data_IF_075011364232
#
_entry.id   IF_075011364232
#
_cell.length_a   1.000
_cell.length_b   1.000
_cell.length_c   1.000
_cell.angle_alpha   90.00
_cell.angle_beta   90.00
_cell.angle_gamma   90.00
#
_symmetry.space_group_name_H-M   'P 1'
#
loop_
_entity.id
_entity.type
_entity.pdbx_description
1 polymer ?
#
# COMPACT_ATOMS: atom_id res chain seq x y z
N UNK A 1 -22.67 13.05 -22.33
CA UNK A 1 -21.83 13.54 -22.71
C UNK A 1 -21.30 12.09 -22.86
N UNK A 2 -20.66 11.40 -24.27
CA UNK A 2 -20.11 10.22 -24.48
C UNK A 2 -18.16 10.25 -24.42
N UNK A 3 -17.68 10.37 -23.51
CA UNK A 3 -16.08 10.64 -23.73
C UNK A 3 -15.56 9.35 -24.01
N UNK A 4 -14.21 10.00 -25.56
CA UNK A 4 -13.58 8.68 -26.15
C UNK A 4 -11.88 9.23 -25.74
N UNK A 5 -11.74 8.10 -25.38
CA UNK A 5 -9.85 7.82 -25.43
C UNK A 5 -9.04 8.66 -26.73
N UNK A 6 -7.72 8.94 -26.62
CA UNK A 6 -7.18 9.59 -27.66
C UNK A 6 -6.96 8.64 -28.63
N UNK A 7 -7.42 7.32 -29.01
CA UNK A 7 -7.29 6.65 -30.22
C UNK A 7 -8.95 6.29 -30.52
N UNK A 8 -9.76 7.36 -30.20
CA UNK A 8 -11.35 7.72 -30.56
C UNK A 8 -12.00 6.45 -30.12
N UNK A 9 -11.37 5.36 -29.36
CA UNK A 9 -12.27 4.26 -28.77
C UNK A 9 -13.54 5.11 -27.94
N UNK A 10 -14.85 4.67 -27.98
CA UNK A 10 -16.10 5.07 -27.10
C UNK A 10 -15.52 4.51 -25.62
N UNK A 11 -15.13 5.25 -24.65
CA UNK A 11 -15.32 4.81 -23.23
C UNK A 11 -16.64 4.43 -22.98
N UNK A 12 -16.82 3.38 -22.43
CA UNK A 12 -18.20 3.45 -22.07
C UNK A 12 -18.11 3.91 -21.04
N UNK A 13 -19.27 4.86 -20.67
CA UNK A 13 -19.60 5.54 -19.23
C UNK A 13 -19.48 4.65 -18.42
N UNK A 14 -18.88 4.67 -17.13
CA UNK A 14 -19.02 3.96 -16.16
C UNK A 14 -20.51 3.72 -15.48
N UNK A 15 -21.08 2.34 -15.72
CA UNK A 15 -22.57 2.15 -15.75
C UNK A 15 -22.24 2.79 -14.08
N UNK A 16 -23.91 3.38 -13.54
CA UNK A 16 -23.71 4.40 -12.71
C UNK A 16 -23.68 2.86 -11.52
N UNK A 17 -22.93 3.21 -10.75
CA UNK A 17 -22.52 1.71 -10.34
C UNK A 17 -20.98 1.92 -10.22
N UNK A 18 -20.26 2.47 -9.73
CA UNK A 18 -18.77 3.20 -9.34
C UNK A 18 -18.49 1.81 -8.68
N UNK A 19 -18.02 1.21 -8.68
CA UNK A 19 -17.63 0.06 -7.66
C UNK A 19 -16.31 -0.05 -7.39
N UNK A 20 -15.53 0.99 -8.41
CA UNK A 20 -14.07 1.26 -8.15
C UNK A 20 -14.34 2.19 -7.11
N UNK A 21 -15.08 3.41 -6.68
CA UNK A 21 -15.30 4.33 -5.60
C UNK A 21 -15.66 3.33 -4.25
N UNK A 22 -16.24 2.37 -4.28
CA UNK A 22 -16.77 1.61 -3.62
C UNK A 22 -15.79 0.84 -2.79
N UNK A 23 -14.54 0.83 -3.73
CA UNK A 23 -12.90 0.08 -3.20
C UNK A 23 -12.46 0.87 -2.36
N UNK A 24 -12.76 2.13 -2.90
CA UNK A 24 -11.86 3.76 -1.97
C UNK A 24 -12.64 3.88 -0.75
N UNK A 25 -13.87 3.98 -0.78
CA UNK A 25 -14.92 3.59 0.84
C UNK A 25 -14.95 2.58 1.28
N UNK A 26 -13.69 2.09 1.56
CA UNK A 26 -13.26 1.32 2.45
C UNK A 26 -14.43 1.56 3.77
N UNK A 27 -15.12 0.36 4.29
CA UNK A 27 -16.41 0.37 5.27
C UNK A 27 -15.69 0.78 6.53
N UNK A 28 -16.08 1.02 7.47
CA UNK A 28 -15.57 1.86 8.54
C UNK A 28 -14.74 1.35 9.21
N UNK A 29 -13.97 2.75 9.52
CA UNK A 29 -12.40 2.49 10.53
C UNK A 29 -12.84 1.82 11.75
N UNK A 30 -13.94 2.10 12.05
CA UNK A 30 -14.19 2.15 13.78
C UNK A 30 -14.46 0.18 13.78
N UNK A 31 -14.14 -0.42 13.05
CA UNK A 31 -14.79 -2.06 13.56
C UNK A 31 -13.23 -2.70 12.77
N UNK A 32 -12.39 -2.37 12.40
CA UNK A 32 -11.40 -2.69 11.93
C UNK A 32 -10.32 -3.82 12.63
N UNK A 33 -10.56 -5.23 12.67
CA UNK A 33 -9.97 -6.00 13.72
C UNK A 33 -8.15 -6.35 13.19
N UNK A 34 -7.33 -7.15 13.61
CA UNK A 34 -6.15 -7.73 13.11
C UNK A 34 -6.63 -8.24 11.99
N UNK A 35 -6.13 -8.54 11.28
CA UNK A 35 -5.83 -9.79 10.39
C UNK A 35 -5.92 -11.29 10.78
N UNK A 36 -6.69 -12.00 9.80
CA UNK A 36 -6.52 -13.72 10.60
C UNK A 36 -5.16 -13.79 10.40
N UNK A 37 -4.33 -14.69 10.80
CA UNK A 37 -2.70 -15.44 9.96
C UNK A 37 -3.08 -16.55 9.25
N UNK A 38 -2.03 -16.42 8.53
CA UNK A 38 -2.30 -17.81 7.47
C UNK A 38 -3.72 -17.23 6.36
N UNK A 39 -4.24 -16.03 6.06
CA UNK A 39 -5.21 -16.12 5.23
C UNK A 39 -5.12 -14.96 4.62
N UNK A 40 -5.98 -14.74 3.06
CA UNK A 40 -6.43 -14.08 2.15
C UNK A 40 -7.54 -13.03 3.21
N UNK A 41 -7.47 -11.45 2.00
CA UNK A 41 -8.69 -10.59 2.84
C UNK A 41 -9.59 -11.22 1.75
N UNK A 42 -11.05 -11.60 2.14
CA UNK A 42 -12.12 -12.28 0.97
C UNK A 42 -12.38 -11.04 -0.01
N UNK A 43 -12.40 -9.57 -0.49
CA UNK A 43 -11.69 -8.74 -1.35
C UNK A 43 -10.52 -9.40 -2.20
N UNK A 44 -9.71 -9.95 -1.98
CA UNK A 44 -8.33 -10.47 -2.35
C UNK A 44 -8.71 -11.99 -2.98
N UNK A 45 -9.19 -12.81 -2.51
CA UNK A 45 -10.18 -13.89 -3.55
C UNK A 45 -10.71 -13.34 -4.48
N UNK A 46 -12.08 -12.55 -4.09
CA UNK A 46 -12.81 -11.77 -5.31
C UNK A 46 -12.07 -11.33 -6.13
N UNK A 47 -10.90 -10.83 -6.32
CA UNK A 47 -10.11 -10.63 -7.15
C UNK A 47 -9.44 -11.27 -8.04
N UNK A 48 -8.68 -12.07 -7.42
CA UNK A 48 -7.84 -13.37 -7.57
C UNK A 48 -8.70 -14.22 -8.59
N UNK A 49 -9.80 -14.30 -8.57
CA UNK A 49 -10.49 -15.27 -9.46
C UNK A 49 -11.51 -14.33 -10.04
N UNK A 50 -11.74 -13.24 -9.80
CA UNK A 50 -11.94 -12.12 -11.34
C UNK A 50 -10.81 -12.55 -12.30
N UNK A 51 -9.54 -12.47 -12.09
CA UNK A 51 -8.61 -12.12 -12.85
C UNK A 51 -7.93 -13.58 -13.62
N UNK A 52 -8.54 -15.06 -12.75
CA UNK A 52 -8.73 -16.24 -13.57
C UNK A 52 -9.80 -16.23 -14.32
N UNK A 53 -10.77 -15.62 -13.87
CA UNK A 53 -11.96 -15.70 -14.57
C UNK A 53 -12.05 -15.12 -16.38
N UNK A 54 -10.94 -14.16 -16.33
CA UNK A 54 -10.55 -13.76 -17.54
C UNK A 54 -10.62 -15.17 -18.89
N UNK A 55 -9.62 -15.84 -18.14
CA UNK A 55 -9.45 -17.21 -19.18
C UNK A 55 -10.70 -18.10 -19.61
N UNK A 56 -11.56 -17.97 -18.46
CA UNK A 56 -12.18 -19.39 -18.73
C UNK A 56 -13.35 -18.78 -19.85
N UNK A 57 -13.71 -20.38 -20.26
CA UNK A 57 -14.22 -20.42 -21.62
C UNK A 57 -15.62 -19.36 -21.59
N UNK A 58 -16.72 -19.42 -23.05
CA UNK A 58 -17.40 -18.37 -22.96
C UNK A 58 -18.63 -19.45 -21.98
N UNK A 59 -19.51 -19.17 -21.19
CA UNK A 59 -20.61 -19.82 -20.53
C UNK A 59 -21.49 -20.35 -21.47
N UNK A 60 -22.03 -21.55 -21.29
CA UNK A 60 -23.00 -21.61 -22.24
C UNK A 60 -24.38 -21.30 -22.24
N UNK A 61 -24.37 -20.54 -21.12
CA UNK A 61 -25.89 -19.97 -20.64
C UNK A 61 -25.24 -18.84 -20.39
N UNK A 62 -26.39 -17.75 -20.70
CA UNK A 62 -26.55 -16.63 -20.23
C UNK A 62 -28.08 -15.80 -19.74
N UNK A 63 -27.83 -15.43 -18.74
CA UNK A 63 -29.39 -14.57 -18.33
C UNK A 63 -29.87 -13.96 -19.35
N UNK A 64 -31.28 -13.84 -19.75
CA UNK A 64 -31.95 -13.05 -21.00
C UNK A 64 -31.58 -11.36 -20.44
N UNK A 65 -31.88 -10.88 -19.37
CA UNK A 65 -31.38 -9.91 -19.35
C UNK A 65 -29.74 -9.36 -19.33
N UNK A 66 -28.83 -9.96 -19.26
CA UNK A 66 -27.11 -9.95 -19.54
C UNK A 66 -27.51 -9.40 -20.94
N UNK A 67 -28.16 -10.22 -22.40
CA UNK A 67 -28.23 -10.53 -23.37
C UNK A 67 -29.10 -9.44 -23.78
N UNK A 68 -29.91 -8.40 -23.01
CA UNK A 68 -30.93 -7.50 -23.54
C UNK A 68 -29.98 -6.16 -23.36
N UNK A 69 -28.99 -6.31 -21.73
CA UNK A 69 -27.93 -4.98 -21.71
C UNK A 69 -27.07 -4.67 -22.50
N UNK A 70 -26.35 -6.09 -23.49
CA UNK A 70 -25.22 -6.40 -24.20
C UNK A 70 -25.91 -5.51 -25.83
N UNK A 71 -27.41 -5.15 -25.62
CA UNK A 71 -27.74 -4.66 -27.08
C UNK A 71 -26.89 -3.22 -26.97
N UNK A 72 -26.41 -2.82 -25.80
CA UNK A 72 -26.30 -1.11 -25.62
C UNK A 72 -24.67 -1.20 -25.90
N UNK A 73 -24.45 -2.22 -26.34
CA UNK A 73 -22.66 -2.29 -26.48
C UNK A 73 -22.45 -2.80 -27.91
N UNK A 74 -21.40 -1.69 -28.78
CA UNK A 74 -20.77 -1.62 -29.89
C UNK A 74 -20.66 -3.64 -30.30
N UNK A 75 -21.07 -3.71 -31.58
CA UNK A 75 -21.01 -5.23 -31.82
C UNK A 75 -20.21 -5.65 -31.71
N UNK A 76 -19.04 -5.04 -32.28
CA UNK A 76 -17.64 -5.53 -32.65
C UNK A 76 -16.92 -5.49 -30.65
N UNK A 77 -17.75 -5.05 -29.77
CA UNK A 77 -17.36 -5.56 -28.24
C UNK A 77 -17.93 -6.24 -27.48
N UNK A 78 -19.17 -6.37 -28.10
CA UNK A 78 -20.38 -7.37 -27.66
C UNK A 78 -20.14 -8.81 -26.90
N UNK A 79 -19.27 -9.15 -27.96
CA UNK A 79 -18.91 -10.46 -27.85
C UNK A 79 -18.29 -10.75 -26.14
N UNK A 80 -16.96 -10.36 -26.37
CA UNK A 80 -15.96 -10.12 -25.02
C UNK A 80 -16.40 -9.33 -23.76
N UNK A 81 -16.95 -8.65 -23.78
CA UNK A 81 -18.25 -7.67 -22.69
C UNK A 81 -19.01 -8.88 -22.41
N UNK A 82 -19.90 -9.60 -22.93
CA UNK A 82 -21.17 -10.76 -22.98
C UNK A 82 -20.08 -12.13 -22.04
N UNK A 83 -18.63 -12.23 -22.04
CA UNK A 83 -18.50 -13.38 -21.82
C UNK A 83 -17.27 -12.61 -20.45
N UNK A 84 -17.03 -12.06 -20.51
CA UNK A 84 -16.27 -10.79 -18.79
C UNK A 84 -17.41 -10.87 -18.32
N UNK A 85 -18.66 -10.10 -18.31
CA UNK A 85 -19.78 -10.06 -17.27
C UNK A 85 -20.16 -11.46 -17.30
N UNK A 86 -20.68 -11.93 -17.70
CA UNK A 86 -21.09 -14.12 -17.31
C UNK A 86 -20.41 -14.53 -16.64
N UNK A 87 -19.01 -14.64 -16.61
CA UNK A 87 -17.69 -15.26 -15.90
C UNK A 87 -18.18 -14.56 -14.46
N UNK A 88 -17.53 -12.81 -14.38
CA UNK A 88 -17.84 -12.18 -13.09
C UNK A 88 -19.09 -12.75 -12.44
N UNK A 89 -20.43 -13.03 -13.14
CA UNK A 89 -21.30 -13.06 -12.48
C UNK A 89 -21.62 -14.82 -11.70
N UNK A 90 -21.16 -15.54 -13.11
CA UNK A 90 -20.41 -17.12 -12.27
C UNK A 90 -19.82 -17.15 -11.10
N UNK A 91 -19.03 -16.43 -10.72
CA UNK A 91 -17.56 -16.56 -9.90
C UNK A 91 -18.40 -15.59 -8.78
N UNK A 92 -19.13 -14.63 -8.73
CA UNK A 92 -19.83 -14.09 -7.94
C UNK A 92 -20.98 -15.08 -6.96
N UNK A 93 -21.59 -15.67 -7.68
CA UNK A 93 -21.96 -16.85 -7.43
C UNK A 93 -21.63 -18.20 -6.76
N UNK A 94 -20.44 -18.63 -7.35
CA UNK A 94 -19.46 -19.58 -6.80
C UNK A 94 -19.51 -19.36 -5.45
N UNK A 95 -18.30 -18.17 -5.21
CA UNK A 95 -17.89 -17.72 -4.10
C UNK A 95 -19.38 -17.39 -2.83
N UNK A 96 -20.37 -16.72 -3.28
CA UNK A 96 -21.24 -16.69 -2.12
C UNK A 96 -21.80 -17.88 -2.17
N UNK A 97 -21.69 -19.06 -3.37
CA UNK A 97 -22.44 -20.41 -2.77
C UNK A 97 -21.75 -21.38 -1.50
N UNK A 98 -20.04 -21.08 -2.15
CA UNK A 98 -19.18 -22.01 -1.02
C UNK A 98 -19.10 -21.28 0.26
N UNK A 99 -19.24 -20.09 0.32
CA UNK A 99 -19.23 -19.46 1.70
C UNK A 99 -20.87 -19.63 2.67
N UNK A 100 -21.74 -19.93 1.75
CA UNK A 100 -23.10 -20.67 2.66
C UNK A 100 -23.27 -22.22 2.95
N UNK A 101 -22.52 -22.85 2.00
CA UNK A 101 -22.52 -24.06 2.08
C UNK A 101 -21.59 -24.18 3.28
N UNK A 102 -20.42 -23.96 2.91
CA UNK A 102 -19.17 -24.48 4.28
C UNK A 102 -17.89 -24.52 3.50
N UNK A 103 -18.47 -24.80 2.37
CA UNK A 103 -17.17 -25.24 1.38
C UNK A 103 -15.78 -24.27 1.51
N UNK A 104 -16.45 -22.99 1.86
CA UNK A 104 -15.48 -21.96 1.33
C UNK A 104 -15.65 -20.98 3.07
N UNK A 105 -14.67 -21.65 4.17
CA UNK A 105 -14.69 -21.13 5.35
C UNK A 105 -14.27 -19.79 6.02
N UNK A 106 -15.35 -18.97 6.13
CA UNK A 106 -14.64 -17.84 6.60
C UNK A 106 -13.93 -17.23 7.64
N UNK A 107 -13.63 -16.65 8.17
CA UNK A 107 -12.31 -16.43 9.74
C UNK A 107 -12.74 -14.74 10.00
N UNK A 108 -12.98 -14.79 11.15
CA UNK A 108 -12.38 -12.87 11.42
C UNK A 108 -11.37 -12.90 12.71
N UNK A 109 -11.11 -11.66 12.96
CA UNK A 109 -9.87 -11.68 13.93
C UNK A 109 -10.86 -10.71 15.04
N UNK A 110 -11.56 -10.64 16.03
CA UNK A 110 -12.14 -9.70 16.64
C UNK A 110 -10.75 -8.87 17.59
N UNK A 111 -11.14 -8.22 18.32
CA UNK A 111 -9.98 -7.05 18.86
C UNK A 111 -9.98 -8.07 20.11
N UNK A 112 -9.02 -8.09 20.60
CA UNK A 112 -8.55 -8.80 22.03
C UNK A 112 -8.94 -10.32 22.25
N UNK A 113 -9.48 -10.61 21.24
CA UNK A 113 -10.37 -12.19 21.21
C UNK A 113 -9.44 -13.03 20.12
N UNK A 114 -9.68 -14.48 20.18
CA UNK A 114 -8.39 -15.19 19.45
C UNK A 114 -9.27 -15.08 17.88
N UNK A 115 -8.98 -15.64 16.64
CA UNK A 115 -9.63 -16.04 15.83
C UNK A 115 -10.61 -16.86 15.74
N UNK A 116 -11.33 -16.12 14.72
CA UNK A 116 -12.50 -17.16 14.82
C UNK A 116 -13.50 -17.60 13.89
N UNK A 117 -13.69 -19.05 13.66
CA UNK A 117 -14.59 -19.18 12.68
C UNK A 117 -16.01 -19.02 12.70
N UNK A 118 -16.18 -18.15 11.29
CA UNK A 118 -17.43 -18.06 11.32
C UNK A 118 -18.82 -18.98 11.02
N UNK A 119 -19.62 -19.25 11.96
CA UNK A 119 -20.25 -20.52 11.61
C UNK A 119 -21.45 -20.23 9.93
N UNK A 120 -21.29 -21.71 9.76
CA UNK A 120 -22.26 -22.17 8.47
C UNK A 120 -23.43 -21.20 8.79
N UNK A 121 -23.88 -20.39 7.88
CA UNK A 121 -25.51 -20.10 8.07
C UNK A 121 -25.00 -18.36 8.59
N UNK A 122 -24.00 -18.19 8.96
CA UNK A 122 -23.87 -16.66 9.82
C UNK A 122 -23.88 -15.95 8.64
N UNK A 123 -23.72 -16.53 7.72
CA UNK A 123 -23.41 -15.10 6.18
C UNK A 123 -24.37 -15.74 5.01
N UNK A 124 -25.40 -16.16 5.56
CA UNK A 124 -27.07 -16.37 4.60
C UNK A 124 -27.20 -15.49 4.10
N UNK A 125 -26.75 -14.34 4.65
CA UNK A 125 -27.73 -13.09 3.19
C UNK A 125 -26.45 -12.19 2.91
N UNK A 126 -25.32 -12.61 3.23
CA UNK A 126 -23.96 -12.44 1.75
C UNK A 126 -24.14 -12.06 0.73
N UNK A 127 -23.69 -10.72 0.08
CA UNK A 127 -24.09 -10.31 -0.99
C UNK A 127 -22.95 -10.19 -1.57
N UNK A 128 -22.98 -9.28 -2.85
CA UNK A 128 -21.75 -9.09 -4.18
C UNK A 128 -21.04 -7.99 -3.47
N UNK A 129 -21.60 -7.25 -2.97
CA UNK A 129 -21.12 -5.56 -2.01
C UNK A 129 -20.19 -6.34 -0.72
N UNK A 130 -20.25 -7.26 -0.05
CA UNK A 130 -19.67 -8.13 1.14
C UNK A 130 -18.60 -8.70 0.73
N UNK A 131 -18.98 -9.43 -0.50
CA UNK A 131 -17.66 -10.51 -1.28
C UNK A 131 -16.36 -9.40 -1.52
N UNK A 132 -16.99 -8.69 -2.73
CA UNK A 132 -15.86 -7.79 -3.25
C UNK A 132 -15.23 -6.48 -2.25
N UNK A 133 -15.95 -6.07 -1.82
CA UNK A 133 -15.42 -5.46 -0.48
C UNK A 133 -15.07 -6.27 0.36
N UNK A 134 -14.83 -7.57 0.67
CA UNK A 134 -14.34 -8.23 1.80
C UNK A 134 -14.42 -7.65 2.97
N UNK A 135 -15.93 -7.25 3.44
CA UNK A 135 -16.49 -6.96 4.52
C UNK A 135 -18.04 -7.54 4.73
N UNK A 136 -18.61 -7.95 5.57
CA UNK A 136 -20.02 -8.23 5.83
C UNK A 136 -20.86 -6.55 6.26
N UNK A 137 -21.61 -6.67 5.63
CA UNK A 137 -22.75 -5.61 5.46
C UNK A 137 -24.18 -5.89 5.39
N UNK A 138 -24.83 -6.27 6.05
CA UNK A 138 -26.24 -6.61 6.09
C UNK A 138 -26.82 -5.66 5.64
N UNK A 139 -27.82 -6.20 4.57
CA UNK A 139 -28.61 -5.33 3.61
C UNK A 139 -29.48 -4.39 3.74
N UNK A 140 -29.79 -4.19 5.19
CA UNK A 140 -31.12 -3.54 5.79
C UNK A 140 -30.95 -3.33 7.34
N UNK A 141 -31.45 -2.25 7.88
CA UNK A 141 -31.81 -1.82 9.22
C UNK A 141 -32.15 -2.99 10.14
N UNK A 142 -33.51 -2.95 9.75
CA UNK A 142 -34.00 -4.79 10.00
C UNK A 142 -33.50 -5.46 10.41
N UNK A 143 -32.24 -6.07 9.41
CA UNK A 143 -31.41 -7.08 9.62
C UNK A 143 -30.20 -6.39 10.68
N UNK A 144 -30.26 -5.70 10.68
CA UNK A 144 -28.95 -5.27 11.78
C UNK A 144 -29.86 -5.11 13.48
N UNK A 145 -30.49 -5.21 13.53
CA UNK A 145 -31.78 -5.24 14.76
C UNK A 145 -32.16 -7.11 14.85
N UNK A 146 -32.27 -7.10 13.87
CA UNK A 146 -32.36 -8.72 14.20
C UNK A 146 -31.18 -10.17 14.24
N UNK A 147 -30.00 -9.43 14.07
CA UNK A 147 -29.08 -10.37 14.00
C UNK A 147 -28.09 -9.79 15.30
N UNK A 148 -28.20 -11.10 15.90
CA UNK A 148 -27.28 -11.41 17.12
C UNK A 148 -25.94 -11.32 17.16
N UNK A 149 -25.50 -10.49 16.25
CA UNK A 149 -24.30 -10.67 15.54
C UNK A 149 -23.42 -9.36 15.23
N UNK A 150 -23.83 -8.53 16.25
CA UNK A 150 -23.03 -7.27 15.83
C UNK A 150 -21.23 -6.97 15.74
N UNK A 151 -20.88 -8.51 16.24
CA UNK A 151 -19.40 -8.42 16.11
C UNK A 151 -19.07 -8.91 15.05
N UNK A 152 -19.83 -8.70 13.44
CA UNK A 152 -19.26 -9.37 12.77
C UNK A 152 -19.32 -8.10 11.64
N UNK A 153 -20.58 -7.35 11.97
CA UNK A 153 -20.03 -5.85 11.35
C UNK A 153 -19.10 -4.80 11.02
N UNK A 154 -19.27 -4.76 9.48
CA UNK A 154 -18.39 -3.61 9.01
C UNK A 154 -16.58 -4.40 9.87
N UNK A 155 -16.57 -5.77 9.30
CA UNK A 155 -15.44 -6.32 9.92
C UNK A 155 -14.54 -6.92 8.86
N UNK A 156 -13.75 -6.71 8.55
CA UNK A 156 -12.69 -7.54 7.16
C UNK A 156 -13.27 -9.09 7.05
N UNK A 157 -13.25 -9.65 6.24
CA UNK A 157 -13.64 -10.76 6.19
C UNK A 157 -12.25 -12.10 5.80
N UNK A 158 -12.09 -13.22 6.43
CA UNK A 158 -10.74 -13.87 5.48
C UNK A 158 -11.14 -15.13 5.10
N UNK A 159 -9.91 -15.43 4.43
CA UNK A 159 -10.15 -16.86 3.66
C UNK A 159 -8.93 -17.88 4.11
N UNK A 160 -8.83 -19.11 4.63
CA UNK A 160 -7.22 -19.64 5.16
C UNK A 160 -6.31 -19.26 3.87
N UNK A 161 -5.64 -19.55 4.00
CA UNK A 161 -5.02 -19.78 2.45
C UNK A 161 -4.91 -20.91 2.14
N UNK A 162 -4.47 -22.29 2.30
CA UNK A 162 -5.03 -23.80 2.08
C UNK A 162 -6.10 -24.09 1.57
N UNK A 163 -7.24 -23.12 2.26
CA UNK A 163 -8.92 -23.40 1.81
C UNK A 163 -9.01 -22.28 0.92
N UNK A 164 -8.72 -21.53 0.49
CA UNK A 164 -8.50 -20.64 -0.51
C UNK A 164 -7.65 -21.22 -1.89
N UNK A 165 -6.72 -22.26 -1.58
CA UNK A 165 -5.87 -22.32 -2.74
C UNK A 165 -6.58 -23.83 -3.14
N UNK A 166 -7.02 -24.59 -2.01
CA UNK A 166 -8.09 -25.76 -2.53
C UNK A 166 -8.95 -25.32 -3.54
N UNK A 167 -10.19 -24.37 -2.92
CA UNK A 167 -10.92 -23.52 -3.35
C UNK A 167 -11.10 -23.18 -5.06
N UNK A 168 -10.00 -22.34 -5.02
CA UNK A 168 -9.97 -21.94 -6.26
C UNK A 168 -9.66 -22.51 -7.45
N UNK A 169 -8.29 -23.89 -6.98
CA UNK A 169 -7.76 -25.02 -7.78
C UNK A 169 -9.01 -25.67 -8.63
N UNK A 170 -9.92 -25.99 -7.60
CA UNK A 170 -11.38 -27.01 -8.13
C UNK A 170 -12.00 -26.49 -9.00
N UNK A 171 -12.11 -25.06 -8.74
CA UNK A 171 -13.52 -24.15 -9.55
C UNK A 171 -12.12 -23.88 -11.03
N UNK A 172 -11.12 -23.71 -10.90
CA UNK A 172 -9.77 -24.03 -12.51
C UNK A 172 -10.05 -25.42 -13.00
N UNK A 173 -10.01 -26.44 -12.05
CA UNK A 173 -10.19 -27.79 -12.42
C UNK A 173 -11.62 -28.40 -13.61
N UNK A 174 -12.86 -26.97 -13.01
CA UNK A 174 -14.20 -27.12 -13.48
C UNK A 174 -14.19 -26.41 -14.91
N UNK A 175 -13.34 -25.23 -14.98
CA UNK A 175 -13.90 -24.38 -15.89
C UNK A 175 -12.95 -24.23 -17.29
N UNK A 176 -11.48 -24.56 -16.43
CA UNK A 176 -10.25 -25.01 -17.64
C UNK A 176 -10.61 -26.42 -18.35
N UNK A 177 -10.34 -26.50 -19.86
CA UNK A 177 -9.95 -28.13 -19.95
C UNK A 177 -8.80 -28.12 -20.15
N UNK A 178 -8.79 -29.58 -19.66
CA UNK A 178 -7.37 -30.01 -19.97
C UNK A 178 -6.46 -30.21 -17.91
N UNK A 179 -7.28 -29.46 -17.22
CA UNK A 179 -6.93 -29.29 -15.34
C UNK A 179 -7.09 -30.51 -14.84
N UNK A 180 -6.23 -31.02 -14.63
CA UNK A 180 -6.74 -32.90 -13.79
C UNK A 180 -7.85 -32.36 -12.95
N UNK A 181 -8.49 -33.01 -12.35
CA UNK A 181 -9.12 -32.97 -11.14
C UNK A 181 -8.24 -34.48 -10.35
N UNK A 182 -7.90 -33.68 -9.33
CA UNK A 182 -7.55 -34.16 -7.91
C UNK A 182 -8.51 -35.05 -7.13
N UNK A 183 -8.39 -36.36 -7.11
CA UNK A 183 -9.43 -37.12 -6.49
C UNK A 183 -9.37 -37.13 -5.48
N UNK A 184 -10.67 -36.08 -4.92
CA UNK A 184 -11.11 -35.70 -3.97
C UNK A 184 -11.35 -37.58 -2.79
N UNK A 185 -10.54 -36.92 -1.53
CA UNK A 185 -11.09 -37.62 -0.13
C UNK A 185 -10.85 -36.50 0.71
N UNK A 186 -12.00 -36.14 0.95
CA UNK A 186 -11.73 -34.73 2.10
C UNK A 186 -12.24 -36.04 3.76
N UNK A 187 -11.36 -36.36 4.68
CA UNK A 187 -11.68 -36.54 5.97
C UNK A 187 -11.09 -35.31 6.67
N UNK A 188 -11.61 -35.42 7.92
CA UNK A 188 -11.48 -33.89 8.56
C UNK A 188 -10.54 -34.52 9.63
N UNK A 189 -9.58 -33.72 9.39
CA UNK A 189 -8.41 -34.03 10.39
C UNK A 189 -7.44 -32.74 10.98
N UNK A 190 -7.73 -32.38 12.26
CA UNK A 190 -6.66 -31.14 12.27
C UNK A 190 -5.69 -32.23 12.19
N UNK A 191 -4.51 -31.02 12.42
CA UNK A 191 -3.10 -31.06 12.85
C UNK A 191 -2.16 -31.71 12.25
N UNK A 192 -0.78 -31.31 12.28
CA UNK A 192 0.62 -30.90 11.78
C UNK A 192 1.09 -31.34 11.03
N UNK A 193 1.61 -31.30 9.90
CA UNK A 193 2.99 -31.90 9.49
C UNK A 193 3.05 -32.30 7.72
N UNK A 194 3.32 -31.18 7.21
CA UNK A 194 3.59 -31.46 5.92
C UNK A 194 5.10 -29.91 5.11
N UNK A 195 6.19 -30.78 5.32
CA UNK A 195 6.99 -29.47 4.21
C UNK A 195 6.39 -28.66 3.32
N UNK A 196 7.00 -27.53 2.85
CA UNK A 196 6.28 -26.60 2.05
C UNK A 196 7.40 -27.58 0.35
N UNK A 197 7.00 -28.87 -0.11
CA UNK A 197 7.05 -29.00 -1.22
C UNK A 197 7.00 -28.20 -2.31
N UNK A 198 7.27 -26.85 -2.61
CA UNK A 198 6.96 -26.45 -4.27
C UNK A 198 7.37 -27.12 -5.14
N UNK A 199 6.57 -27.36 -6.14
CA UNK A 199 6.79 -28.25 -7.85
C UNK A 199 8.09 -27.35 -7.84
N UNK A 200 8.73 -27.60 -9.00
CA UNK A 200 9.98 -27.11 -9.62
C UNK A 200 9.60 -26.23 -10.95
N UNK A 201 9.37 -25.01 -10.64
CA UNK A 201 9.37 -24.44 -11.87
C UNK A 201 10.46 -23.59 -12.30
N UNK A 202 10.52 -24.32 -13.43
CA UNK A 202 12.19 -23.61 -14.58
C UNK A 202 11.41 -22.12 -15.00
N UNK A 203 11.47 -21.34 -14.95
CA UNK A 203 11.17 -19.63 -15.52
C UNK A 203 12.12 -18.80 -15.09
N UNK A 204 12.70 -17.99 -16.15
CA UNK A 204 13.98 -17.45 -15.98
C UNK A 204 14.12 -16.56 -14.55
N UNK A 205 15.30 -15.88 -14.66
CA UNK A 205 16.00 -15.49 -13.52
C UNK A 205 15.67 -13.74 -13.50
N UNK A 206 14.82 -13.27 -12.12
CA UNK A 206 15.10 -12.36 -11.86
C UNK A 206 13.58 -11.55 -11.44
N UNK A 207 12.38 -12.21 -12.01
CA UNK A 207 11.34 -11.46 -10.61
C UNK A 207 11.00 -11.96 -9.55
N UNK A 208 11.41 -11.85 -8.34
CA UNK A 208 10.36 -12.16 -7.46
C UNK A 208 9.10 -11.70 -7.59
N UNK A 209 8.14 -12.77 -7.33
CA UNK A 209 7.07 -12.51 -7.65
C UNK A 209 6.30 -11.69 -6.39
N UNK A 210 5.18 -10.74 -6.07
CA UNK A 210 5.14 -10.31 -4.87
C UNK A 210 3.68 -10.86 -4.56
N UNK A 211 3.47 -11.34 -3.47
CA UNK A 211 1.93 -11.70 -3.21
C UNK A 211 1.17 -10.51 -2.30
N UNK A 212 1.01 -9.66 -2.77
CA UNK A 212 0.14 -8.51 -2.42
C UNK A 212 -0.86 -8.71 -1.83
N UNK A 213 -0.88 -8.21 -0.46
CA UNK A 213 -1.75 -8.60 0.52
C UNK A 213 -1.66 -9.52 1.91
N UNK A 214 -0.59 -10.10 0.98
CA UNK A 214 -0.95 -11.66 2.35
C UNK A 214 0.05 -10.40 3.60
N UNK A 215 -0.10 -10.90 4.70
CA UNK A 215 -0.16 -10.80 5.69
C UNK A 215 1.46 -11.64 5.67
N UNK A 216 2.37 -11.21 6.78
CA UNK A 216 3.41 -11.60 6.98
C UNK A 216 3.57 -11.85 8.44
N UNK A 217 3.85 -13.42 8.39
CA UNK A 217 2.98 -14.09 9.74
C UNK A 217 3.74 -13.41 10.97
N UNK A 218 3.35 -13.78 12.08
CA UNK A 218 3.27 -12.83 13.60
C UNK A 218 3.95 -10.70 13.14
N UNK A 219 3.39 -9.82 12.21
CA UNK A 219 3.21 -8.84 11.85
C UNK A 219 2.24 -8.25 12.11
N UNK A 220 2.05 -6.68 12.73
CA UNK A 220 1.34 -5.97 12.49
C UNK A 220 0.84 -5.07 11.15
N UNK A 221 0.35 -4.44 10.73
CA UNK A 221 -0.16 -4.07 9.06
C UNK A 221 0.39 -2.19 9.57
N UNK A 222 1.26 -2.10 8.42
CA UNK A 222 1.69 -0.34 8.86
C UNK A 222 0.50 0.41 9.20
N UNK A 223 -0.37 0.82 9.02
CA UNK A 223 -1.59 1.86 9.25
C UNK A 223 -2.45 0.99 10.38
N UNK A 224 -2.45 -0.15 10.79
CA UNK A 224 -3.10 -0.71 12.36
C UNK A 224 -1.92 -0.20 13.42
N UNK A 225 -0.30 -0.51 12.73
CA UNK A 225 0.41 0.45 13.88
C UNK A 225 0.14 1.40 13.89
N UNK A 226 0.24 2.37 13.32
CA UNK A 226 0.22 3.70 13.42
C UNK A 226 -1.67 4.12 14.18
N UNK A 227 -2.67 2.82 13.93
CA UNK A 227 -3.62 3.78 14.61
C UNK A 227 -3.37 3.17 16.16
N UNK A 228 -2.57 2.15 16.60
CA UNK A 228 -2.75 1.24 17.79
C UNK A 228 -1.50 1.90 18.57
N UNK A 229 -0.12 2.55 17.46
CA UNK A 229 0.17 4.07 18.92
C UNK A 229 -0.55 5.27 18.79
N UNK A 230 -1.54 5.71 18.05
CA UNK A 230 -2.47 6.72 18.44
C UNK A 230 -3.04 6.64 19.02
N UNK A 231 -3.78 5.31 19.66
CA UNK A 231 -4.74 5.21 20.41
C UNK A 231 -3.90 5.14 21.97
N UNK A 232 -2.39 4.50 22.15
CA UNK A 232 -1.80 4.66 23.21
C UNK A 232 -1.47 5.57 23.52
N UNK A 233 -1.03 7.04 22.51
CA UNK A 233 -0.88 8.44 22.58
C UNK A 233 -2.24 8.75 23.65
N UNK A 234 -3.47 8.59 22.84
CA UNK A 234 -4.53 9.28 23.21
C UNK A 234 -5.21 8.62 24.55
N UNK A 235 -4.87 7.75 25.16
CA UNK A 235 -4.78 6.59 26.28
C UNK A 235 -3.83 7.33 27.37
N UNK A 236 -2.81 7.95 26.50
CA UNK A 236 -1.55 8.21 27.93
C UNK A 236 -1.87 9.15 29.18
N UNK A 237 -1.11 9.31 30.04
CA UNK A 237 -1.09 10.75 31.16
C UNK A 237 -1.43 11.63 29.80
N UNK A 238 -2.37 12.33 30.18
CA UNK A 238 -2.07 14.07 29.71
C UNK A 238 -0.76 14.83 29.89
N UNK A 239 0.44 14.89 28.79
CA UNK A 239 1.30 15.86 29.41
C UNK A 239 0.88 16.61 29.85
N UNK A 240 1.92 17.29 31.05
CA UNK A 240 1.59 18.64 30.99
C UNK A 240 1.80 19.42 30.09
N UNK A 241 1.68 20.77 29.61
CA UNK A 241 1.07 21.82 28.68
C UNK A 241 2.28 22.23 27.85
N UNK A 242 3.54 21.59 29.02
CA UNK A 242 4.95 21.67 27.98
C UNK A 242 5.41 21.31 27.13
N UNK A 243 4.71 19.98 27.75
CA UNK A 243 5.45 18.31 26.87
C UNK A 243 4.60 18.07 25.75
N UNK A 244 2.78 18.33 25.98
CA UNK A 244 2.08 17.53 24.66
C UNK A 244 2.17 18.67 23.55
N UNK A 245 3.01 20.07 23.51
CA UNK A 245 3.97 20.36 22.40
C UNK A 245 4.69 19.90 22.23
N UNK A 246 5.05 19.18 21.91
CA UNK A 246 5.93 18.90 20.49
C UNK A 246 5.20 19.64 19.56
N UNK A 247 5.10 20.53 19.41
CA UNK A 247 4.77 21.51 18.46
C UNK A 247 5.84 21.12 17.32
N UNK A 248 5.12 20.43 16.34
CA UNK A 248 6.13 20.26 15.38
C UNK A 248 5.26 21.78 14.31
N UNK A 249 5.72 22.95 14.66
CA UNK A 249 5.37 23.62 13.79
C UNK A 249 5.76 23.81 12.28
N UNK A 250 4.97 23.30 11.62
CA UNK A 250 5.54 23.04 10.03
C UNK A 250 4.54 24.52 9.14
N UNK A 251 5.56 25.15 9.03
CA UNK A 251 5.31 26.03 8.30
C UNK A 251 4.72 25.64 7.06
N UNK A 252 2.86 25.75 6.89
CA UNK A 252 2.44 25.62 6.08
C UNK A 252 2.54 27.03 5.20
N UNK A 253 3.08 26.72 3.67
CA UNK A 253 3.73 27.94 3.07
C UNK A 253 2.33 28.70 2.47
N UNK A 254 1.33 27.96 2.93
CA UNK A 254 -0.53 28.77 2.83
C UNK A 254 -0.38 29.72 3.72
N UNK A 255 -0.60 29.90 4.89
CA UNK A 255 -0.90 30.54 6.09
C UNK A 255 0.02 30.29 7.50
N UNK A 256 0.12 31.50 8.00
CA UNK A 256 0.85 31.77 9.58
C UNK A 256 0.00 30.62 10.60
N UNK A 257 -0.95 29.97 10.07
CA UNK A 257 -1.75 29.09 11.49
C UNK A 257 -1.09 28.04 11.65
N UNK A 258 -0.62 28.64 13.08
CA UNK A 258 0.07 27.08 13.77
C UNK A 258 -1.18 25.99 14.01
N UNK A 259 -0.94 24.65 12.97
CA UNK A 259 -1.74 23.43 13.39
C UNK A 259 -1.40 22.92 14.27
N UNK A 260 -2.17 22.40 15.44
CA UNK A 260 -2.76 21.52 16.25
C UNK A 260 -2.43 20.20 15.15
N UNK A 261 -1.42 19.40 15.87
CA UNK A 261 -1.70 18.05 15.13
C UNK A 261 -2.40 17.14 15.71
N UNK A 262 -3.15 16.20 14.78
CA UNK A 262 -3.94 15.39 15.81
C UNK A 262 -3.11 14.36 16.34
N UNK A 263 -3.75 13.40 17.31
CA UNK A 263 -2.98 12.40 17.75
C UNK A 263 -2.46 11.11 16.52
N UNK A 264 -3.36 10.83 16.04
CA UNK A 264 -2.95 10.28 14.65
C UNK A 264 -2.14 10.91 13.36
N UNK A 265 -1.48 12.16 13.26
CA UNK A 265 -0.97 12.64 12.56
C UNK A 265 0.62 12.58 13.01
N UNK A 266 0.81 12.93 15.10
CA UNK A 266 1.53 12.58 15.95
C UNK A 266 2.44 10.92 15.73
N UNK A 267 1.39 10.02 15.46
CA UNK A 267 1.89 8.30 15.51
C UNK A 267 2.08 8.43 14.36
N UNK A 268 2.11 8.86 13.28
CA UNK A 268 2.40 9.01 11.61
C UNK A 268 3.38 9.17 11.97
N UNK A 269 4.05 10.58 12.20
CA UNK A 269 5.01 11.01 12.56
C UNK A 269 6.23 10.42 13.39
N UNK A 270 6.30 9.58 14.39
CA UNK A 270 6.94 8.51 15.09
C UNK A 270 7.17 7.54 14.32
N UNK A 271 6.07 6.61 13.42
CA UNK A 271 5.78 5.88 12.84
C UNK A 271 7.26 5.97 11.71
N UNK A 272 7.03 7.00 10.79
CA UNK A 272 7.70 7.63 9.61
C UNK A 272 9.26 7.69 10.08
N UNK A 273 9.97 8.28 11.28
CA UNK A 273 11.15 8.58 11.96
C UNK A 273 11.69 7.22 11.98
N UNK A 274 11.00 6.55 12.48
CA UNK A 274 11.73 5.31 13.19
C UNK A 274 11.74 4.21 11.86
N UNK A 275 11.35 4.62 10.93
CA UNK A 275 11.53 3.59 9.85
C UNK A 275 12.18 4.22 8.93
N UNK A 276 12.45 5.81 8.55
CA UNK A 276 13.80 6.39 7.63
C UNK A 276 14.92 6.02 8.57
N UNK A 277 15.17 6.26 10.43
CA UNK A 277 15.78 5.98 10.83
C UNK A 277 16.77 4.68 10.74
N UNK A 278 15.49 3.44 10.45
CA UNK A 278 15.81 1.93 10.66
C UNK A 278 15.75 1.52 11.95
N UNK A 279 15.48 2.93 12.85
CA UNK A 279 14.52 1.86 14.02
C UNK A 279 13.83 0.55 13.88
N UNK A 280 13.29 0.72 12.90
CA UNK A 280 12.13 0.31 12.51
C UNK A 280 11.99 -0.27 11.07
N UNK A 281 11.77 -1.88 11.06
CA UNK A 281 11.98 -2.45 9.56
C UNK A 281 10.23 -2.28 9.05
N UNK A 282 10.31 -2.39 7.54
CA UNK A 282 9.41 -3.21 6.98
C UNK A 282 9.65 -3.89 6.47
N UNK A 283 8.27 -4.76 6.01
CA UNK A 283 8.45 -6.15 5.43
C UNK A 283 7.31 -6.24 4.26
N UNK A 284 7.92 -7.23 3.64
CA UNK A 284 6.54 -7.41 2.64
C UNK A 284 6.51 -8.69 2.19
N UNK A 285 5.72 -9.36 1.77
CA UNK A 285 5.70 -11.10 1.23
C UNK A 285 5.74 -10.87 0.27
N UNK A 286 6.41 -11.74 -0.30
CA UNK A 286 7.18 -12.23 -1.39
C UNK A 286 7.03 -14.10 -1.59
N UNK A 287 6.64 -14.58 -2.82
CA UNK A 287 6.64 -15.96 -2.92
C UNK A 287 7.23 -17.23 -2.30
N UNK A 288 8.37 -16.51 -1.74
CA UNK A 288 9.77 -17.13 -1.02
C UNK A 288 9.83 -16.73 0.44
N UNK A 289 8.94 -16.30 0.94
CA UNK A 289 8.45 -15.60 2.13
C UNK A 289 8.40 -14.15 2.63
N UNK A 290 8.50 -13.84 3.95
CA UNK A 290 8.90 -12.44 4.27
C UNK A 290 9.83 -11.84 3.99
N UNK A 291 9.96 -10.71 3.09
CA UNK A 291 10.84 -9.83 2.51
C UNK A 291 11.31 -8.28 3.38
N UNK A 292 12.45 -8.58 4.04
CA UNK A 292 12.59 -6.86 4.43
C UNK A 292 12.89 -6.03 3.31
N UNK A 293 12.06 -4.68 3.34
CA UNK A 293 12.31 -3.61 2.70
C UNK A 293 13.36 -2.96 2.97
N UNK A 294 14.08 -2.28 1.73
CA UNK A 294 15.76 -1.34 2.09
C UNK A 294 14.77 -0.29 2.02
N UNK A 295 14.82 0.12 3.55
CA UNK A 295 14.59 1.80 3.66
C UNK A 295 15.12 2.98 2.94
N UNK A 296 16.57 2.44 2.09
CA UNK A 296 16.71 3.59 1.09
C UNK A 296 15.38 3.22 -0.22
N UNK A 297 14.68 2.24 -0.15
CA UNK A 297 13.49 2.24 -1.39
C UNK A 297 12.45 2.82 -1.06
N UNK A 298 12.34 3.38 0.45
CA UNK A 298 11.11 4.11 0.91
C UNK A 298 11.28 5.38 1.22
N UNK A 299 11.74 5.91 -0.21
CA UNK A 299 12.20 7.52 -0.26
C UNK A 299 11.45 8.41 -0.06
N UNK A 300 10.18 7.99 -0.51
CA UNK A 300 8.67 8.70 -0.81
C UNK A 300 7.36 8.13 0.79
N UNK A 301 8.53 7.46 1.84
CA UNK A 301 6.96 7.00 2.70
C UNK A 301 6.08 8.29 3.57
N UNK A 302 5.39 8.54 2.80
CA UNK A 302 4.19 9.71 3.06
C UNK A 302 3.48 9.82 3.79
N UNK A 303 2.43 10.53 4.15
CA UNK A 303 1.66 10.69 5.44
C UNK A 303 0.18 9.54 4.50
N UNK A 304 -0.22 9.59 3.44
CA UNK A 304 -1.09 8.43 2.74
C UNK A 304 -0.62 7.07 2.90
N UNK A 305 0.54 6.84 2.30
CA UNK A 305 1.46 5.72 2.66
C UNK A 305 1.09 4.87 4.34
N UNK A 306 1.41 5.75 5.12
CA UNK A 306 0.93 5.35 6.78
C UNK A 306 -0.39 5.16 7.05
N UNK A 307 -1.21 6.26 6.63
CA UNK A 307 -2.24 6.00 6.75
C UNK A 307 -3.73 5.12 5.99
N UNK A 308 -2.73 4.56 4.49
CA UNK A 308 -3.09 3.17 3.76
C UNK A 308 -2.72 2.32 4.41
N UNK A 309 -1.30 2.17 4.99
CA UNK A 309 -0.69 0.75 4.98
C UNK A 309 -0.03 0.16 3.68
N UNK A 310 -0.37 0.93 2.66
CA UNK A 310 0.33 0.38 1.37
C UNK A 310 1.46 1.42 0.73
N UNK A 311 2.38 0.70 0.08
CA UNK A 311 3.32 2.28 -0.78
C UNK A 311 2.91 2.34 -1.81
N UNK A 312 2.91 3.71 -1.90
CA UNK A 312 1.65 4.65 -2.88
C UNK A 312 2.72 5.62 -3.74
N UNK A 313 3.62 5.36 -3.98
CA UNK A 313 4.77 6.38 -4.62
C UNK A 313 3.82 7.60 -5.63
N UNK A 314 4.95 8.84 -5.41
CA UNK A 314 3.78 9.42 -6.32
C UNK A 314 3.86 9.58 -7.87
N UNK A 315 4.85 8.37 -8.19
CA UNK A 315 4.99 8.49 -9.69
C UNK A 315 4.61 7.14 -9.65
N UNK A 316 3.97 6.49 -8.96
CA UNK A 316 3.50 5.07 -9.39
C UNK A 316 4.17 4.14 -10.26
N UNK A 317 5.41 4.02 -10.31
CA UNK A 317 6.56 2.83 -11.01
C UNK A 317 7.77 2.87 -10.33
N UNK A 318 6.98 2.41 -9.33
CA UNK A 318 8.35 2.08 -8.21
C UNK A 318 7.75 0.67 -8.20
N UNK A 319 8.91 -0.59 -8.20
CA UNK A 319 8.71 -2.01 -7.73
C UNK A 319 8.79 -2.00 -6.55
N UNK A 320 7.62 -1.05 -5.58
CA UNK A 320 7.55 -1.20 -4.46
C UNK A 320 5.34 -0.88 -4.43
N UNK A 321 5.40 -0.36 -5.42
CA UNK A 321 4.14 0.71 -5.83
C UNK A 321 2.96 -0.51 -5.33
N UNK A 322 1.69 -0.65 -4.57
CA UNK A 322 0.33 -0.65 -4.66
C UNK A 322 1.08 -2.22 -3.66
N UNK A 323 2.32 -2.08 -3.16
CA UNK A 323 2.41 -3.23 -1.76
C UNK A 323 2.07 -3.16 -0.57
N UNK A 324 1.21 -4.15 0.33
CA UNK A 324 1.43 -4.07 1.63
C UNK A 324 2.67 -4.08 2.61
N UNK A 325 2.43 -3.06 3.70
CA UNK A 325 3.49 -3.13 4.60
C UNK A 325 3.12 -3.37 5.66
N UNK A 326 4.42 -4.14 6.05
CA UNK A 326 4.41 -5.21 6.98
C UNK A 326 5.54 -4.59 8.63
N UNK A 327 5.11 -4.64 9.92
CA UNK A 327 6.39 -4.56 10.51
C UNK A 327 6.22 -6.05 11.54
N UNK A 328 7.73 -6.38 12.12
CA UNK A 328 7.22 -7.82 12.71
C UNK A 328 6.51 -7.53 14.59
N UNK A 329 5.78 -7.97 14.78
CA UNK A 329 4.93 -7.71 16.01
C UNK A 329 5.91 -7.49 16.99
N UNK A 330 7.24 -8.22 17.14
CA UNK A 330 7.83 -8.39 18.21
C UNK A 330 8.80 -6.82 18.13
N UNK A 331 9.17 -6.24 16.65
CA UNK A 331 10.12 -5.16 16.91
C UNK A 331 8.74 -3.96 17.29
N UNK A 332 7.39 -3.88 16.34
CA UNK A 332 6.50 -3.20 17.02
C UNK A 332 6.40 -2.98 18.39
N UNK A 333 6.30 -3.91 19.09
CA UNK A 333 5.78 -3.80 20.61
C UNK A 333 7.04 -3.27 21.45
N UNK A 334 8.27 -3.74 20.82
CA UNK A 334 9.66 -2.82 21.31
C UNK A 334 9.32 -1.28 20.91
N UNK A 335 9.49 -1.01 19.88
CA UNK A 335 9.21 0.38 19.27
C UNK A 335 8.07 0.86 20.20
N UNK A 336 6.80 0.42 20.17
CA UNK A 336 5.57 0.89 21.29
C UNK A 336 5.99 1.91 22.22
N UNK A 337 6.59 0.52 22.94
CA UNK A 337 6.75 0.54 24.29
C UNK A 337 7.93 1.80 25.00
N UNK A 338 8.80 1.78 24.00
CA UNK A 338 9.62 3.01 24.03
C UNK A 338 10.00 4.24 23.92
N UNK A 339 8.28 4.35 22.67
CA UNK A 339 7.61 5.30 22.12
C UNK A 339 7.13 6.11 23.74
N UNK A 340 6.05 5.35 24.16
CA UNK A 340 4.90 5.58 24.89
C UNK A 340 5.88 6.47 26.59
N UNK A 341 7.16 5.16 26.68
CA UNK A 341 7.86 5.19 27.87
C UNK A 341 8.80 7.16 27.91
N UNK A 342 9.03 6.57 26.87
CA UNK A 342 9.88 8.59 26.80
C UNK A 342 9.16 9.17 26.15
N UNK A 343 7.52 9.29 26.01
CA UNK A 343 6.95 10.08 26.28
C UNK A 343 6.39 10.91 27.83
N UNK A 344 6.40 9.57 28.46
CA UNK A 344 5.40 9.67 29.99
C UNK A 344 6.74 10.36 30.41
N UNK A 345 7.89 10.32 30.14
CA UNK A 345 8.84 10.84 31.29
C UNK A 345 10.12 9.80 32.39
N UNK A 346 8.97 8.62 32.24
CA UNK A 346 9.71 7.08 32.46
C UNK A 346 10.75 6.47 32.14
N UNK A 347 11.31 6.31 33.22
CA UNK A 347 12.78 6.33 32.91
C UNK A 347 13.00 4.52 32.28
N UNK A 348 13.59 4.47 31.22
CA UNK A 348 13.36 3.11 30.97
C UNK A 348 14.62 2.37 31.54
N UNK A 349 13.36 1.47 32.59
CA UNK A 349 14.31 0.85 33.79
C UNK A 349 14.85 -0.59 32.83
N UNK A 350 16.01 -0.56 32.48
CA UNK A 350 16.88 -2.01 31.74
C UNK A 350 16.18 -2.94 31.29
N UNK A 351 15.27 -2.88 30.98
CA UNK A 351 14.73 -4.45 30.32
C UNK A 351 15.93 -5.60 29.37
N UNK A 352 16.90 -6.21 30.03
CA UNK A 352 17.62 -6.66 29.79
C UNK A 352 17.75 -8.03 29.76
N UNK A 353 16.11 -8.51 29.87
CA UNK A 353 15.35 -9.50 29.74
C UNK A 353 14.90 -10.18 28.57
N UNK A 354 15.21 -9.59 27.43
CA UNK A 354 14.38 -9.96 26.40
C UNK A 354 15.90 -10.79 25.42
N UNK A 355 15.54 -12.19 24.81
CA UNK A 355 16.18 -12.89 24.12
C UNK A 355 16.67 -11.71 23.08
N UNK A 356 18.09 -11.83 22.38
CA UNK A 356 18.40 -10.91 21.07
C UNK A 356 18.08 -11.61 20.36
N UNK A 357 17.72 -10.32 19.16
CA UNK A 357 16.77 -10.78 17.70
C UNK A 357 17.87 -12.04 17.36
N UNK A 358 17.29 -12.88 16.49
CA UNK A 358 18.25 -14.36 15.93
C UNK A 358 18.90 -12.93 15.02
N UNK A 359 20.03 -13.14 15.08
CA UNK A 359 21.44 -12.34 13.45
C UNK A 359 20.86 -13.36 12.59
N UNK A 360 19.75 -12.39 11.55
CA UNK A 360 19.96 -13.09 10.41
C UNK A 360 20.63 -12.88 9.45
N UNK A 361 21.91 -12.74 9.17
CA UNK A 361 23.07 -12.47 8.96
C UNK A 361 22.86 -12.79 7.69
N UNK A 362 22.42 -12.57 6.48
CA UNK A 362 22.04 -12.81 5.09
C UNK A 362 23.68 -12.72 4.36
N UNK A 363 24.13 -14.07 3.96
CA UNK A 363 25.46 -14.36 3.55
C UNK A 363 25.63 -13.71 2.52
N UNK A 364 25.52 -12.54 2.07
CA UNK A 364 26.09 -11.64 1.08
C UNK A 364 27.71 -11.35 1.28
N UNK A 365 28.36 -12.41 0.19
CA UNK A 365 29.54 -11.68 0.37
C UNK A 365 29.81 -10.64 -0.12
N UNK A 366 30.93 -9.34 0.62
CA UNK A 366 31.86 -8.33 -0.13
C UNK A 366 32.79 -8.18 0.82
N UNK A 367 33.71 -8.56 0.17
CA UNK A 367 35.41 -7.78 0.55
C UNK A 367 35.70 -6.93 1.51
N UNK A 368 35.61 -7.08 2.76
CA UNK A 368 36.19 -5.58 3.26
C UNK A 368 38.03 -5.33 2.96
N UNK A 369 38.23 -4.25 2.77
CA UNK A 369 39.69 -3.93 2.37
C UNK A 369 39.84 -2.62 3.19
N UNK A 370 40.83 -2.60 3.88
CA UNK A 370 41.02 -1.24 4.87
C UNK A 370 41.97 0.04 3.91
N UNK A 371 41.38 0.88 4.29
CA UNK A 371 42.08 2.15 3.36
C UNK A 371 42.35 3.09 4.29
N UNK A 372 43.13 3.71 4.11
CA UNK A 372 43.42 4.56 5.50
C UNK A 372 42.76 6.22 5.38
N UNK A 373 42.61 7.18 5.54
CA UNK A 373 42.16 8.52 5.95
C UNK A 373 43.10 9.05 5.13
N UNK A 374 42.55 10.39 4.24
CA UNK A 374 43.43 11.56 4.32
C UNK A 374 42.16 12.84 5.04
N UNK A 375 42.92 13.39 5.57
CA UNK A 375 42.41 15.11 5.98
C UNK A 375 42.22 15.68 5.12
N UNK A 376 41.05 16.67 4.64
CA UNK A 376 40.98 18.31 4.27
C UNK A 376 39.69 18.80 4.22
N UNK A 377 39.78 19.56 4.73
CA UNK A 377 38.36 20.70 4.68
C UNK A 377 37.20 20.43 5.00
N UNK A 378 36.05 20.93 5.96
CA UNK A 378 35.26 21.47 6.17
C UNK A 378 34.48 22.26 5.30
N UNK A 379 33.62 22.06 4.45
CA UNK A 379 32.64 22.75 3.68
C UNK A 379 31.73 23.60 4.30
N UNK A 380 32.23 24.75 5.29
CA UNK A 380 31.45 25.44 5.57
C UNK A 380 29.67 25.96 5.30
N UNK A 381 28.79 25.26 5.62
CA UNK A 381 27.91 25.47 5.70
C UNK A 381 26.92 26.91 5.60
N UNK A 382 26.81 27.26 4.66
CA UNK A 382 26.13 28.43 4.27
C UNK A 382 24.90 28.83 5.80
N UNK A 383 24.93 29.83 6.29
CA UNK A 383 24.20 30.27 7.01
C UNK A 383 22.59 30.29 6.37
N UNK A 384 21.82 30.27 7.67
CA UNK A 384 19.96 29.71 7.53
C UNK A 384 19.20 30.83 7.25
N UNK A 385 19.83 32.04 7.52
CA UNK A 385 19.02 33.47 7.01
C UNK A 385 19.15 34.39 6.50
N UNK A 386 18.51 34.84 5.52
CA UNK A 386 19.44 35.68 4.21
C UNK A 386 18.55 37.09 4.57
N UNK A 387 19.55 37.92 4.85
CA UNK A 387 19.07 38.96 5.26
C UNK A 387 19.27 40.60 4.50
N UNK A 388 19.21 40.02 3.16
CA UNK A 388 19.24 40.49 2.07
C UNK A 388 18.32 41.06 1.02
N UNK A 389 18.09 42.02 0.49
CA UNK A 389 16.71 42.27 -0.75
C UNK A 389 16.99 41.74 -1.83
N UNK A 390 16.65 40.60 -2.54
CA UNK A 390 16.96 39.71 -3.96
C UNK A 390 17.42 41.00 -4.58
N UNK A 391 18.88 40.50 -5.23
CA UNK A 391 18.52 40.86 -6.65
C UNK A 391 17.69 41.39 -7.66
N UNK A 392 17.58 42.08 -8.61
CA UNK A 392 16.52 42.97 -9.84
C UNK A 392 16.26 41.87 -10.82
N UNK A 393 15.47 41.68 -11.20
CA UNK A 393 15.31 40.79 -12.73
C UNK A 393 16.38 41.26 -13.56
N UNK A 394 16.60 42.28 -13.54
CA UNK A 394 17.32 42.87 -14.63
C UNK A 394 18.86 42.35 -14.56
N UNK A 395 19.38 42.46 -12.69
CA UNK A 395 20.25 41.87 -12.89
C UNK A 395 20.61 40.62 -12.58
N UNK A 396 19.55 39.50 -12.47
CA UNK A 396 19.53 38.04 -12.73
C UNK A 396 19.44 37.88 -14.06
N UNK A 397 18.99 38.74 -14.87
CA UNK A 397 18.69 38.65 -16.07
C UNK A 397 20.05 38.60 -16.83
N UNK A 398 20.80 39.92 -16.88
CA UNK A 398 22.29 39.83 -16.82
C UNK A 398 23.37 38.92 -17.00
N UNK A 399 23.00 38.77 -15.41
CA UNK A 399 23.99 37.57 -15.10
C UNK A 399 23.98 36.01 -15.88
N UNK A 400 22.23 35.76 -16.03
CA UNK A 400 21.78 34.83 -16.63
C UNK A 400 22.85 34.54 -18.39
N UNK A 401 22.61 35.67 -18.64
CA UNK A 401 23.57 35.98 -19.56
C UNK A 401 25.07 36.12 -19.95
N UNK A 402 25.63 36.58 -18.66
CA UNK A 402 27.00 35.83 -18.34
C UNK A 402 27.16 34.73 -18.54
N UNK A 403 26.50 34.01 -17.41
CA UNK A 403 26.24 32.29 -17.18
C UNK A 403 26.36 31.39 -18.69
N UNK A 404 25.58 32.01 -19.55
CA UNK A 404 24.94 31.37 -20.45
C UNK A 404 26.56 31.59 -21.99
N UNK A 405 27.33 32.59 -21.55
CA UNK A 405 28.29 32.82 -22.50
C UNK A 405 29.42 31.91 -22.20
N UNK A 406 29.33 31.50 -20.77
CA UNK A 406 30.18 30.79 -20.29
C UNK A 406 29.96 28.82 -20.80
N UNK A 407 29.02 28.71 -21.26
CA UNK A 407 28.68 28.09 -21.59
C UNK A 407 27.60 26.86 -21.07
N UNK A 408 26.91 27.44 -19.98
CA UNK A 408 26.06 26.48 -19.49
C UNK A 408 24.79 26.48 -20.20
N UNK A 409 23.93 25.66 -19.73
CA UNK A 409 22.76 25.39 -20.28
C UNK A 409 21.48 26.13 -18.91
N UNK A 410 20.26 26.19 -19.35
CA UNK A 410 19.66 27.09 -18.82
C UNK A 410 19.19 26.30 -17.11
N UNK A 411 18.83 25.21 -17.67
CA UNK A 411 19.08 24.18 -16.16
C UNK A 411 19.97 24.33 -15.07
N UNK A 412 21.59 24.26 -15.43
CA UNK A 412 22.57 24.46 -14.69
C UNK A 412 22.73 25.70 -14.04
N UNK A 413 22.29 26.82 -15.52
CA UNK A 413 21.91 28.43 -14.97
C UNK A 413 20.97 28.33 -13.54
N UNK A 414 20.02 28.15 -13.64
CA UNK A 414 19.45 28.18 -13.00
C UNK A 414 19.67 27.47 -11.49
N UNK A 415 20.37 26.43 -11.34
CA UNK A 415 20.64 25.94 -10.29
C UNK A 415 22.14 26.07 -9.66
N UNK A 416 23.16 27.24 -10.16
CA UNK A 416 24.34 27.41 -9.64
C UNK A 416 24.63 28.82 -9.82
N UNK A 417 23.29 29.73 -10.14
CA UNK A 417 23.13 30.89 -9.58
C UNK A 417 23.01 31.63 -8.83
N UNK A 418 22.42 30.51 -7.46
CA UNK A 418 22.74 31.12 -6.31
C UNK A 418 24.16 30.87 -5.68
N UNK A 419 24.94 30.16 -6.52
CA UNK A 419 26.36 29.95 -5.85
C UNK A 419 27.05 31.19 -6.39
N UNK A 420 26.63 32.29 -7.13
CA UNK A 420 27.24 32.86 -8.07
C UNK A 420 27.41 34.32 -6.39
N UNK A 421 28.53 35.00 -6.39
CA UNK A 421 28.67 36.22 -5.66
C UNK A 421 27.71 37.37 -5.89
N UNK A 422 26.69 37.69 -4.73
CA UNK A 422 25.52 38.51 -4.55
C UNK A 422 24.24 38.29 -5.04
N UNK A 423 24.10 36.60 -5.95
CA UNK A 423 22.90 36.23 -6.26
C UNK A 423 22.57 34.79 -5.14
N UNK A 424 22.46 35.01 -4.14
CA UNK A 424 23.01 33.95 -2.75
C UNK A 424 21.35 33.72 -2.59
N UNK A 425 20.71 35.08 -2.76
CA UNK A 425 19.17 35.04 -2.07
C UNK A 425 18.24 34.73 -3.59
N UNK A 426 18.34 34.36 -5.15
CA UNK A 426 17.80 33.96 -5.80
C UNK A 426 17.44 32.80 -5.56
N UNK A 427 15.83 32.84 -5.86
CA UNK A 427 14.72 31.34 -5.91
C UNK A 427 15.39 30.82 -7.28
N UNK A 428 16.03 29.39 -7.05
CA UNK A 428 15.92 28.55 -8.63
C UNK A 428 14.70 28.85 -9.41
N UNK A 429 13.14 29.05 -9.03
CA UNK A 429 12.02 28.95 -9.69
C UNK A 429 12.13 30.60 -10.04
N UNK A 430 12.48 31.07 -9.64
CA UNK A 430 12.27 32.82 -10.22
C UNK A 430 13.15 32.92 -11.60
N UNK A 431 14.27 32.38 -11.53
CA UNK A 431 15.56 32.15 -12.26
C UNK A 431 14.82 31.57 -13.84
N UNK A 432 14.49 30.60 -13.58
CA UNK A 432 13.60 29.27 -14.57
C UNK A 432 12.84 30.02 -15.27
N UNK A 433 11.53 30.95 -14.57
CA UNK A 433 11.07 31.75 -15.59
C UNK A 433 11.26 32.74 -15.93
N UNK A 434 11.92 33.70 -15.54
CA UNK A 434 12.70 34.87 -16.45
C UNK A 434 13.83 34.54 -17.05
N UNK A 435 14.32 33.15 -17.04
CA UNK A 435 15.31 32.72 -19.20
C UNK A 435 14.34 31.87 -19.31
N UNK A 436 12.96 31.67 -19.40
CA UNK A 436 12.31 30.55 -20.17
C UNK A 436 12.32 30.94 -22.05
N UNK A 437 12.41 30.40 -22.25
CA UNK A 437 12.16 30.49 -23.89
C UNK A 437 13.00 31.56 -23.83
N UNK A 438 14.06 32.07 -23.66
CA UNK A 438 15.37 33.30 -24.39
C UNK A 438 16.47 32.67 -24.85
N UNK A 439 16.73 31.72 -24.75
CA UNK A 439 17.66 30.52 -25.41
C UNK A 439 17.11 29.18 -26.00
N UNK A 440 17.43 28.98 -27.35
CA UNK A 440 16.92 27.98 -27.56
C UNK A 440 17.45 26.87 -26.93
N UNK A 441 16.80 25.52 -26.91
CA UNK A 441 17.19 24.30 -26.28
C UNK A 441 18.47 23.90 -27.23
N UNK A 442 19.84 23.78 -26.21
CA UNK A 442 20.87 23.06 -27.05
C UNK A 442 20.20 21.77 -27.25
N UNK A 443 20.31 21.58 -29.13
CA UNK A 443 19.50 20.41 -29.58
C UNK A 443 20.65 19.12 -29.09
N UNK A 444 19.63 18.30 -28.70
CA UNK A 444 20.24 16.73 -28.17
C UNK A 444 21.49 16.65 -29.29
N UNK A 445 22.64 16.41 -28.77
CA UNK A 445 24.16 16.05 -30.07
C UNK A 445 23.28 14.75 -30.78
N UNK A 446 22.83 14.84 -32.08
CA UNK A 446 23.22 13.58 -32.71
C UNK A 446 24.40 12.39 -32.46
N UNK A 447 23.86 11.34 -32.27
CA UNK A 447 24.67 10.65 -31.26
C UNK A 447 25.65 9.92 -33.21
N UNK A 448 27.02 10.27 -33.27
CA UNK A 448 27.70 10.49 -34.53
C UNK A 448 27.80 9.18 -35.03
N UNK A 449 27.95 8.90 -36.54
CA UNK A 449 28.12 7.95 -37.53
C UNK A 449 29.33 7.59 -37.30
#
# INVERSE_FOLDING_TARGET
MTQYDERGVVVPAPLQGSDAALAGKRYGDKHRGPAVSDAYELSRCWIDLADRSERWPFPSELPPRMVDLAQAIPEDQRSDWLRRQANLEDMDRRISYAIRSGDLPIWVAPHGEPERLVAVGALATIDKRSIAGGVFCPQSEEYKADADRPWLWERPLFVKCDDWVSFATEVDAERLPGVAKSPGTREPKFAPNLQLVAPPYHGGAGQLRRLDGIAVPNSIRLNDAVADLANGISNGPDLSDSETAIEFKFYSSDSDLLREWQTREVAMFYVREAVQSGKLLLYTMLVNGAHPIDRHALRELNFRTLKNGIYEPTNGREPLAGTALWILKGDWDRFKRSTLAARIGEPLVSVTNCPEPPSHRAKGVHAIMPSESPESTARTRAPSVKAGRPPSDDEILAKADEMKSRGMDGRTIAKEMRLEPGFQNVATTAVRELIKGRWKPGGRPKKGA
#
